data_IF_915861113730
#
_entry.id   IF_915861113730
#
_cell.length_a   1.000
_cell.length_b   1.000
_cell.length_c   1.000
_cell.angle_alpha   90.00
_cell.angle_beta   90.00
_cell.angle_gamma   90.00
#
_symmetry.space_group_name_H-M   'P 1'
#
loop_
_entity.id
_entity.type
_entity.pdbx_description
1 polymer ?
#
# COMPACT_ATOMS: atom_id res chain seq x y z
N UNK A 1 1.60 -21.08 -9.29
CA UNK A 1 1.19 -19.50 -9.77
C UNK A 1 0.74 -18.86 -8.78
N UNK A 2 1.54 -17.73 -8.43
CA UNK A 2 0.84 -16.32 -7.98
C UNK A 2 1.56 -15.40 -8.55
N UNK A 3 1.19 -15.17 -9.72
CA UNK A 3 2.45 -13.47 -10.04
C UNK A 3 1.83 -12.73 -9.34
N UNK A 4 2.88 -12.31 -8.40
CA UNK A 4 3.46 -10.99 -7.41
C UNK A 4 4.01 -10.12 -8.33
N UNK A 5 3.27 -9.37 -9.22
CA UNK A 5 3.74 -8.87 -9.97
C UNK A 5 4.90 -7.42 -9.01
N UNK A 6 6.30 -7.56 -9.18
CA UNK A 6 7.05 -6.51 -8.47
C UNK A 6 7.16 -5.59 -10.19
N UNK A 7 5.79 -4.86 -10.10
CA UNK A 7 6.64 -3.66 -10.95
C UNK A 7 7.02 -2.56 -9.88
N UNK A 8 8.52 -2.43 -10.85
CA UNK A 8 8.98 -1.62 -10.69
C UNK A 8 8.61 -0.17 -10.57
N UNK A 9 8.80 1.16 -9.87
CA UNK A 9 8.98 2.32 -10.94
C UNK A 9 9.15 3.54 -9.52
N UNK A 10 10.47 4.28 -9.59
CA UNK A 10 10.54 4.99 -9.09
C UNK A 10 9.39 6.07 -9.34
N UNK A 11 9.18 7.04 -8.25
CA UNK A 11 8.85 8.17 -8.10
C UNK A 11 7.96 8.80 -7.50
N UNK A 12 7.81 9.23 -6.42
CA UNK A 12 6.85 9.31 -4.83
C UNK A 12 6.29 8.39 -3.90
N UNK A 13 7.22 8.28 -3.20
CA UNK A 13 7.11 7.58 -2.09
C UNK A 13 5.22 7.68 -1.29
N UNK A 14 4.34 7.23 -1.70
CA UNK A 14 3.17 7.45 -1.24
C UNK A 14 2.71 6.26 -0.35
N UNK A 15 3.15 6.30 1.42
CA UNK A 15 3.36 5.48 1.77
C UNK A 15 2.12 4.81 2.67
N UNK A 16 1.14 5.98 2.67
CA UNK A 16 0.24 5.63 3.10
C UNK A 16 -1.43 4.86 1.84
N UNK A 17 -1.58 3.67 2.29
CA UNK A 17 -2.39 2.93 0.98
C UNK A 17 -3.51 2.43 2.15
N UNK A 18 -4.35 3.00 1.55
CA UNK A 18 -5.60 1.98 2.05
C UNK A 18 -6.45 1.01 1.10
N UNK A 19 -6.76 0.08 2.19
CA UNK A 19 -6.80 -2.00 1.62
C UNK A 19 -7.78 -1.89 1.99
N UNK A 20 -9.03 -2.89 0.89
CA UNK A 20 -10.40 -3.28 1.70
C UNK A 20 -10.08 -4.30 1.76
N UNK A 21 -10.57 -5.03 2.86
CA UNK A 21 -10.55 -6.30 3.38
C UNK A 21 -11.47 -7.42 2.30
N UNK A 22 -11.65 -8.33 2.42
CA UNK A 22 -12.74 -8.96 1.60
C UNK A 22 -12.86 -10.05 2.04
N UNK A 23 -14.32 -10.92 2.37
CA UNK A 23 -14.40 -12.21 2.96
C UNK A 23 -13.70 -12.86 1.82
N UNK A 24 -12.64 -14.16 2.64
CA UNK A 24 -12.06 -14.88 2.43
C UNK A 24 -10.49 -14.77 2.22
N UNK A 25 -9.94 -13.88 3.66
CA UNK A 25 -8.90 -13.18 3.96
C UNK A 25 -8.16 -12.54 2.67
N UNK A 26 -8.89 -11.89 1.99
CA UNK A 26 -8.02 -11.03 0.75
C UNK A 26 -8.31 -9.80 1.10
N UNK A 27 -7.09 -9.26 0.79
CA UNK A 27 -7.26 -7.43 0.38
C UNK A 27 -7.10 -6.94 -1.04
N UNK A 28 -7.59 -5.68 -1.00
CA UNK A 28 -7.62 -4.95 -2.40
C UNK A 28 -6.83 -3.78 -2.24
N UNK A 29 -5.66 -3.09 -2.28
CA UNK A 29 -5.23 -2.19 -2.84
C UNK A 29 -6.58 -1.29 -3.11
N UNK A 30 -6.74 -0.18 -2.51
CA UNK A 30 -7.64 0.93 -3.67
C UNK A 30 -6.71 2.34 -4.13
N UNK A 31 -6.48 2.66 -2.73
CA UNK A 31 -5.91 3.78 -3.54
C UNK A 31 -4.41 4.12 -2.21
N UNK A 32 -3.50 5.12 -3.02
CA UNK A 32 -2.12 5.56 -1.98
C UNK A 32 -2.11 6.81 -1.73
N UNK A 33 -1.75 7.77 -1.17
CA UNK A 33 -1.21 8.89 -0.73
C UNK A 33 -0.18 8.54 -0.35
N UNK A 34 0.72 10.18 -0.20
CA UNK A 34 1.53 11.10 -0.14
C UNK A 34 1.46 11.22 1.43
N UNK A 35 0.71 11.98 2.00
CA UNK A 35 0.42 12.42 3.16
C UNK A 35 -1.06 11.20 4.34
N UNK A 36 -0.31 11.29 5.68
CA UNK A 36 -1.31 10.46 6.56
C UNK A 36 -2.79 11.35 6.51
N UNK A 37 -2.61 12.22 6.66
CA UNK A 37 -4.12 13.34 6.99
C UNK A 37 -4.73 13.07 5.72
N UNK A 38 -4.58 12.91 4.18
CA UNK A 38 -5.48 13.00 2.77
C UNK A 38 -6.18 11.54 3.30
N UNK A 39 -5.13 10.26 3.39
CA UNK A 39 -5.48 9.11 3.72
C UNK A 39 -6.49 8.96 4.77
N UNK A 40 -6.75 9.09 5.99
CA UNK A 40 -7.36 9.50 6.81
C UNK A 40 -8.91 10.00 6.33
N UNK A 41 -8.53 11.20 6.09
CA UNK A 41 -10.41 11.52 5.31
C UNK A 41 -10.80 10.99 4.57
N UNK A 42 -10.48 10.64 3.78
CA UNK A 42 -10.22 9.33 2.25
C UNK A 42 -11.54 7.99 3.22
N UNK A 43 -10.58 7.29 4.27
CA UNK A 43 -11.03 6.51 5.06
C UNK A 43 -11.93 7.13 5.57
N UNK A 44 -11.71 8.18 6.25
CA UNK A 44 -13.67 8.58 6.92
C UNK A 44 -14.54 8.81 6.00
N UNK A 45 -14.56 9.06 4.41
CA UNK A 45 -15.49 9.14 3.97
C UNK A 45 -15.62 7.73 3.32
N UNK A 46 -14.58 7.16 3.60
CA UNK A 46 -15.05 5.40 2.60
C UNK A 46 -16.15 5.08 3.57
N UNK A 47 -15.57 4.82 5.11
CA UNK A 47 -16.46 3.61 6.21
C UNK A 47 -17.98 4.43 6.30
N UNK A 48 -18.29 6.31 5.95
CA UNK A 48 -19.47 6.54 5.95
C UNK A 48 -20.00 6.50 4.65
N UNK A 49 -19.88 6.27 3.87
CA UNK A 49 -20.23 5.61 2.52
C UNK A 49 -20.47 3.80 2.38
N UNK A 50 -19.28 3.14 2.79
CA UNK A 50 -20.00 1.75 2.80
C UNK A 50 -19.51 1.21 4.58
N UNK A 51 -20.63 1.74 5.54
CA UNK A 51 -19.77 1.09 6.73
C UNK A 51 -19.94 -0.76 7.26
N UNK A 52 -20.62 -1.35 6.52
CA UNK A 52 -20.27 -2.78 5.79
C UNK A 52 -19.20 -3.49 5.47
N UNK A 53 -18.14 -2.58 5.30
CA UNK A 53 -17.41 -2.87 4.49
C UNK A 53 -15.73 -2.07 5.53
N UNK A 54 -15.22 -3.31 5.50
CA UNK A 54 -13.58 -3.14 6.42
C UNK A 54 -12.07 -2.49 5.56
N UNK A 55 -12.27 -1.66 6.00
CA UNK A 55 -11.10 -0.77 5.82
C UNK A 55 -9.78 -0.32 6.06
N UNK A 56 -8.51 -1.02 5.85
CA UNK A 56 -7.60 -0.65 6.70
C UNK A 56 -6.54 0.58 6.08
N UNK A 57 -5.86 1.43 6.69
CA UNK A 57 -4.84 1.98 6.27
C UNK A 57 -3.60 1.44 6.87
N UNK A 58 -3.01 1.50 5.61
CA UNK A 58 -1.66 0.76 5.91
C UNK A 58 -0.56 1.14 5.31
N UNK A 59 0.74 1.76 6.31
CA UNK A 59 1.79 2.28 5.92
C UNK A 59 2.89 1.48 5.49
N UNK A 60 3.01 1.15 3.98
CA UNK A 60 3.97 0.59 2.93
C UNK A 60 4.72 1.76 2.75
N UNK A 61 6.12 1.64 2.67
CA UNK A 61 7.19 2.10 2.45
C UNK A 61 7.68 1.59 1.59
N UNK A 62 7.36 1.85 -0.15
CA UNK A 62 7.90 1.16 -0.98
C UNK A 62 9.65 0.88 -1.02
N UNK A 63 10.07 -0.86 -0.54
CA UNK A 63 11.64 -0.89 -0.56
C UNK A 63 12.52 -0.32 -1.36
N UNK A 64 13.16 0.95 -1.12
CA UNK A 64 14.39 1.66 -2.14
C UNK A 64 14.68 0.37 -2.50
N UNK A 65 15.54 -0.55 -1.56
CA UNK A 65 16.60 -1.15 -1.86
C UNK A 65 16.59 -2.40 -2.51
N UNK A 66 16.95 -2.84 -3.93
CA UNK A 66 17.17 -4.12 -4.16
C UNK A 66 18.70 -4.55 -3.49
N UNK A 67 17.65 -5.97 -2.82
CA UNK A 67 18.96 -6.00 -1.68
C UNK A 67 20.33 -6.55 -2.73
N UNK A 68 19.84 -6.84 -4.15
CA UNK A 68 21.35 -7.42 -4.97
C UNK A 68 22.43 -6.10 -4.91
N UNK A 69 22.00 -5.06 -4.67
CA UNK A 69 22.89 -3.78 -4.77
C UNK A 69 24.01 -3.53 -2.83
N UNK A 70 23.74 -4.88 -2.09
CA UNK A 70 24.06 -4.58 -0.55
C UNK A 70 25.34 -5.95 -1.09
N UNK A 71 24.78 -6.32 -2.28
CA UNK A 71 26.31 -8.20 -2.56
C UNK A 71 27.36 -7.21 -3.13
N UNK A 72 26.75 -6.34 -3.88
CA UNK A 72 27.80 -5.63 -4.94
C UNK A 72 28.93 -4.17 -4.56
N UNK A 73 29.02 -3.85 -3.13
CA UNK A 73 29.40 -2.78 -2.27
C UNK A 73 30.59 -3.54 -1.70
N UNK A 74 30.82 -4.89 -1.30
CA UNK A 74 32.00 -5.34 -0.23
C UNK A 74 32.62 -6.67 -1.37
N UNK A 75 33.06 -6.45 -2.81
CA UNK A 75 33.77 -7.10 -3.48
C UNK A 75 34.55 -5.54 -3.79
#
# INVERSE_FOLDING_TARGET
MATQRFSSVSQEARPWTIVLLLPQAQHRELVRFRNRQDAEDHLRALRRFMPKTQFELVFDLPAQMPIDLLDKMGQ
#
